data_IF_224192094427
#
_entry.id   IF_224192094427
#
_cell.length_a   1.000
_cell.length_b   1.000
_cell.length_c   1.000
_cell.angle_alpha   90.00
_cell.angle_beta   90.00
_cell.angle_gamma   90.00
#
_symmetry.space_group_name_H-M   'P 1'
#
loop_
_entity.id
_entity.type
_entity.pdbx_description
1 polymer ?
#
# COMPACT_ATOMS: atom_id res chain seq x y z
N UNK A 1 -17.15 -33.33 -29.50
CA UNK A 1 -15.75 -32.16 -29.20
C UNK A 1 -16.18 -31.02 -30.36
N UNK A 2 -15.99 -30.30 -29.20
CA UNK A 2 -16.39 -28.70 -29.92
C UNK A 2 -15.26 -27.89 -29.99
N UNK A 3 -15.06 -27.80 -31.15
CA UNK A 3 -13.73 -26.91 -31.54
C UNK A 3 -13.79 -25.48 -30.52
N UNK A 4 -12.84 -25.25 -29.38
CA UNK A 4 -12.33 -24.03 -29.08
C UNK A 4 -11.52 -22.91 -29.82
N UNK A 5 -12.23 -21.79 -30.47
CA UNK A 5 -12.17 -21.26 -31.27
C UNK A 5 -11.44 -20.12 -30.53
N UNK A 6 -9.91 -20.29 -30.65
CA UNK A 6 -8.89 -19.44 -30.61
C UNK A 6 -9.58 -17.58 -31.24
N UNK A 7 -9.39 -16.93 -29.89
CA UNK A 7 -9.09 -15.36 -29.87
C UNK A 7 -8.22 -14.87 -30.21
N UNK A 8 -8.24 -14.26 -31.31
CA UNK A 8 -6.64 -13.37 -31.73
C UNK A 8 -6.31 -12.17 -30.94
N UNK A 9 -4.79 -12.11 -30.81
CA UNK A 9 -4.28 -11.16 -30.08
C UNK A 9 -4.77 -9.78 -30.35
N UNK A 10 -5.34 -9.43 -31.73
CA UNK A 10 -6.20 -8.72 -32.00
C UNK A 10 -7.24 -7.80 -31.56
N UNK A 11 -8.41 -9.16 -31.03
CA UNK A 11 -9.39 -9.02 -30.86
C UNK A 11 -9.52 -8.71 -29.41
N UNK A 12 -8.50 -9.55 -28.63
CA UNK A 12 -8.35 -9.27 -26.90
C UNK A 12 -7.96 -7.76 -27.18
N UNK A 13 -6.99 -6.99 -27.70
CA UNK A 13 -6.38 -5.37 -27.91
C UNK A 13 -7.71 -4.87 -28.18
N UNK A 14 -8.95 -4.67 -28.87
CA UNK A 14 -10.16 -4.28 -28.81
C UNK A 14 -10.92 -4.66 -27.87
N UNK A 15 -10.90 -5.66 -27.19
CA UNK A 15 -11.99 -5.59 -26.08
C UNK A 15 -11.27 -5.15 -24.83
N UNK A 16 -10.16 -4.83 -24.68
CA UNK A 16 -9.27 -4.26 -23.58
C UNK A 16 -9.17 -2.77 -23.52
N UNK A 17 -9.42 -1.60 -24.93
CA UNK A 17 -9.68 -0.82 -24.95
C UNK A 17 -11.14 -0.21 -25.49
N UNK A 18 -12.10 -1.23 -25.32
CA UNK A 18 -13.25 -0.78 -25.21
C UNK A 18 -13.56 -0.79 -23.52
N UNK A 19 -13.24 -1.65 -22.80
CA UNK A 19 -13.46 -1.86 -21.54
C UNK A 19 -12.37 -0.38 -20.65
N UNK A 20 -11.06 -0.33 -20.91
CA UNK A 20 -10.95 0.67 -20.33
C UNK A 20 -11.75 1.91 -20.69
N UNK A 21 -12.12 2.40 -21.49
CA UNK A 21 -12.98 3.29 -21.51
C UNK A 21 -14.70 3.23 -20.63
N UNK A 22 -15.14 1.84 -20.54
CA UNK A 22 -16.37 1.44 -19.54
C UNK A 22 -15.81 1.63 -18.22
N UNK A 23 -14.73 1.65 -17.37
CA UNK A 23 -13.90 1.38 -16.27
C UNK A 23 -14.02 2.76 -16.30
N UNK A 24 -13.60 3.58 -16.59
CA UNK A 24 -13.29 5.15 -16.82
C UNK A 24 -15.01 5.93 -16.08
N UNK A 25 -16.17 5.58 -16.63
CA UNK A 25 -16.98 5.81 -15.97
C UNK A 25 -17.49 5.32 -14.49
N UNK A 26 -17.11 4.35 -13.93
CA UNK A 26 -16.83 4.14 -12.70
C UNK A 26 -16.16 5.17 -11.72
N UNK A 27 -17.22 5.57 -10.78
CA UNK A 27 -16.79 6.97 -10.03
C UNK A 27 -15.78 6.71 -8.96
N UNK A 28 -14.95 5.46 -8.76
CA UNK A 28 -13.74 4.98 -8.10
C UNK A 28 -12.28 4.76 -8.95
N UNK A 29 -12.49 5.01 -10.23
CA UNK A 29 -11.05 4.66 -10.88
C UNK A 29 -10.10 5.90 -11.32
N UNK A 30 -9.90 6.40 -10.75
CA UNK A 30 -9.06 8.31 -11.04
C UNK A 30 -7.79 7.48 -11.20
N UNK A 31 -7.12 8.29 -12.71
CA UNK A 31 -5.88 8.06 -12.85
C UNK A 31 -4.81 6.52 -12.54
N UNK A 32 -5.44 5.01 -12.94
CA UNK A 32 -5.00 4.12 -12.74
C UNK A 32 -4.99 3.87 -13.66
N UNK A 33 -5.35 3.99 -14.94
CA UNK A 33 -5.34 3.04 -16.19
C UNK A 33 -4.32 2.03 -17.07
N UNK A 34 -2.71 2.96 -16.37
CA UNK A 34 -1.83 2.25 -16.78
C UNK A 34 -1.29 1.32 -16.16
N UNK A 35 -1.59 1.50 -14.51
CA UNK A 35 -1.41 0.24 -13.70
C UNK A 35 -2.67 -1.23 -13.95
N UNK A 36 -3.71 -0.62 -14.25
CA UNK A 36 -4.30 -1.83 -14.52
C UNK A 36 -4.06 -2.48 -15.83
N UNK A 37 -3.97 -1.42 -16.69
CA UNK A 37 -3.51 -2.13 -18.26
C UNK A 37 -2.25 -2.84 -17.35
N UNK A 38 -1.29 -2.68 -17.05
CA UNK A 38 -0.28 -3.53 -16.64
C UNK A 38 -0.31 -5.01 -16.21
N UNK A 39 -1.25 -4.83 -14.72
CA UNK A 39 -1.95 -6.02 -14.63
C UNK A 39 -2.57 -6.73 -15.14
N UNK A 40 -3.64 -6.44 -16.38
CA UNK A 40 -4.13 -7.43 -17.45
C UNK A 40 -2.62 -7.65 -18.33
N UNK A 41 -1.88 -7.27 -18.73
CA UNK A 41 -0.65 -7.52 -19.47
C UNK A 41 0.26 -8.49 -18.73
N UNK A 42 0.54 -8.42 -17.42
CA UNK A 42 0.94 -9.63 -16.17
C UNK A 42 0.01 -10.70 -16.25
N UNK A 43 -1.62 -10.72 -16.25
CA UNK A 43 -2.30 -12.07 -16.28
C UNK A 43 -2.21 -12.81 -17.68
N UNK A 44 -2.08 -11.75 -18.83
CA UNK A 44 -2.21 -12.79 -19.82
C UNK A 44 -0.72 -13.11 -20.46
N UNK A 45 0.12 -12.77 -20.20
CA UNK A 45 1.88 -13.24 -20.58
C UNK A 45 1.87 -14.41 -19.69
N UNK A 46 2.54 -15.51 -20.90
CA UNK A 46 3.66 -16.19 -20.25
C UNK A 46 4.69 -16.25 -20.27
N UNK A 47 5.66 -17.01 -19.28
CA UNK A 47 5.03 -17.74 -18.31
C UNK A 47 4.87 -16.98 -17.02
N UNK A 48 3.65 -17.87 -16.21
CA UNK A 48 3.44 -17.20 -15.12
C UNK A 48 3.93 -17.24 -13.95
N UNK A 49 3.75 -15.77 -13.67
CA UNK A 49 4.97 -15.77 -12.39
C UNK A 49 3.98 -15.08 -11.12
N UNK A 50 4.95 -15.03 -10.08
CA UNK A 50 4.62 -14.54 -8.81
C UNK A 50 4.99 -12.44 -9.15
N UNK A 51 4.09 -12.08 -8.84
CA UNK A 51 4.01 -10.24 -9.21
C UNK A 51 3.81 -9.97 -7.70
N UNK A 52 3.93 -8.65 -7.79
CA UNK A 52 4.03 -7.72 -5.77
C UNK A 52 3.61 -6.37 -6.20
N UNK A 53 2.26 -6.03 -5.73
CA UNK A 53 1.94 -4.86 -6.03
C UNK A 53 2.17 -4.07 -4.82
N UNK A 54 3.33 -3.22 -4.65
CA UNK A 54 3.61 -2.34 -3.43
C UNK A 54 3.31 -1.02 -3.74
N UNK A 55 3.26 -0.19 -2.69
CA UNK A 55 2.78 1.08 -2.21
C UNK A 55 2.38 1.55 -1.03
N UNK A 56 2.61 3.04 -0.91
CA UNK A 56 2.22 3.02 0.58
C UNK A 56 0.90 3.23 0.86
N UNK A 57 0.26 3.48 2.55
CA UNK A 57 -0.75 3.01 2.45
C UNK A 57 -1.56 3.62 2.27
N UNK A 58 -3.27 2.96 2.05
CA UNK A 58 -4.23 4.05 0.83
C UNK A 58 -3.72 4.92 -0.37
N UNK A 59 -2.93 3.96 -1.12
CA UNK A 59 -2.77 4.47 -2.36
C UNK A 59 -3.82 3.74 -3.64
N UNK A 60 -4.49 3.35 -3.12
CA UNK A 60 -5.77 2.30 -3.94
C UNK A 60 -5.64 1.50 -4.69
N UNK A 61 -4.56 0.03 -3.65
CA UNK A 61 -4.14 -0.90 -4.19
C UNK A 61 -5.05 -1.89 -4.43
N UNK A 62 -5.86 -2.44 -2.77
CA UNK A 62 -7.38 -2.83 -3.10
C UNK A 62 -8.43 -2.44 -3.77
N UNK A 63 -8.24 -1.11 -4.51
CA UNK A 63 -9.31 -0.82 -5.22
C UNK A 63 -9.14 -1.48 -6.89
N UNK A 64 -7.63 -1.01 -6.98
CA UNK A 64 -7.04 -0.93 -7.92
C UNK A 64 -6.91 -2.92 -8.42
N UNK A 65 -7.16 -3.77 -7.22
CA UNK A 65 -6.90 -5.26 -7.47
C UNK A 65 -8.74 -5.35 -7.99
N UNK A 66 -10.58 -4.42 -7.04
CA UNK A 66 -11.20 -4.95 -7.48
C UNK A 66 -11.79 -4.39 -8.47
N UNK A 67 -11.04 -3.22 -9.80
CA UNK A 67 -11.49 -2.91 -10.32
C UNK A 67 -10.88 -3.93 -11.75
N UNK A 68 -9.74 -4.72 -11.26
CA UNK A 68 -9.34 -5.81 -11.91
C UNK A 68 -10.41 -7.13 -12.45
N UNK A 69 -10.80 -7.12 -10.97
CA UNK A 69 -11.73 -8.79 -10.54
C UNK A 69 -12.92 -7.90 -11.35
N UNK A 70 -13.58 -6.61 -11.27
CA UNK A 70 -14.73 -6.57 -12.26
C UNK A 70 -14.69 -6.33 -13.56
N UNK A 71 -13.48 -6.04 -14.45
CA UNK A 71 -12.79 -6.31 -15.48
C UNK A 71 -12.57 -7.76 -16.14
N UNK A 72 -12.12 -8.60 -14.90
CA UNK A 72 -12.08 -10.15 -15.53
C UNK A 72 -13.43 -10.73 -15.63
N UNK A 73 -14.61 -10.22 -14.88
CA UNK A 73 -15.99 -10.55 -15.00
C UNK A 73 -16.36 -10.22 -16.40
N UNK A 74 -16.37 -8.96 -16.03
CA UNK A 74 -17.17 -8.34 -17.79
C UNK A 74 -16.13 -8.22 -19.01
N UNK A 75 -14.84 -9.15 -18.91
CA UNK A 75 -14.91 -9.60 -20.43
C UNK A 75 -15.91 -10.50 -20.92
N UNK A 76 -16.29 -10.11 -22.65
CA UNK A 76 -17.01 -10.91 -22.62
C UNK A 76 -16.43 -12.40 -23.40
N UNK A 77 -15.95 -13.44 -22.23
CA UNK A 77 -15.64 -14.66 -23.07
C UNK A 77 -14.88 -15.51 -20.98
N UNK A 78 -16.51 -15.69 -20.38
CA UNK A 78 -16.48 -16.51 -19.41
C UNK A 78 -15.65 -17.94 -19.55
N UNK A 79 -14.89 -18.40 -20.74
CA UNK A 79 -14.35 -19.44 -21.12
C UNK A 79 -13.18 -19.33 -21.46
N UNK A 80 -12.21 -18.02 -21.48
CA UNK A 80 -11.37 -17.73 -22.14
C UNK A 80 -10.02 -17.43 -21.14
N UNK A 81 -10.78 -16.54 -19.71
CA UNK A 81 -9.20 -16.14 -19.18
C UNK A 81 -9.33 -17.20 -18.12
N UNK A 82 -8.44 -17.53 -17.43
CA UNK A 82 -7.99 -18.12 -15.89
C UNK A 82 -8.82 -17.72 -14.90
N UNK A 83 -9.24 -18.81 -13.82
CA UNK A 83 -10.48 -17.89 -12.67
C UNK A 83 -9.30 -16.83 -11.70
N UNK A 84 -9.99 -16.10 -11.75
CA UNK A 84 -9.61 -14.87 -10.94
C UNK A 84 -9.27 -14.83 -9.22
N UNK A 85 -8.64 -15.31 -8.20
CA UNK A 85 -9.12 -14.96 -6.77
C UNK A 85 -8.53 -14.40 -6.40
N UNK A 86 -9.00 -13.63 -5.15
CA UNK A 86 -8.32 -12.60 -4.68
C UNK A 86 -8.82 -12.68 -2.87
N UNK A 87 -7.84 -12.55 -2.14
CA UNK A 87 -7.69 -12.89 -0.69
C UNK A 87 -7.26 -11.64 -0.39
N UNK A 88 -8.04 -11.06 0.84
CA UNK A 88 -7.82 -9.73 1.66
C UNK A 88 -7.46 -10.40 2.53
N UNK A 89 -6.18 -10.10 2.83
CA UNK A 89 -5.49 -10.97 4.26
C UNK A 89 -5.53 -10.02 5.86
N UNK A 90 -5.79 -8.92 5.37
CA UNK A 90 -6.07 -7.37 6.70
C UNK A 90 -7.70 -7.75 6.85
N UNK A 91 -9.06 -8.63 6.62
CA UNK A 91 -10.04 -8.86 7.49
C UNK A 91 -10.43 -9.88 7.58
N UNK A 92 -9.51 -11.01 6.45
CA UNK A 92 -9.82 -12.69 6.70
C UNK A 92 -8.68 -13.07 7.95
N UNK A 93 -8.99 -13.73 8.34
CA UNK A 93 -8.38 -14.99 9.86
C UNK A 93 -7.68 -15.47 8.68
N UNK A 94 -6.03 -15.35 8.41
CA UNK A 94 -5.05 -15.95 7.46
C UNK A 94 -3.71 -16.62 8.32
N UNK A 95 -4.09 -16.37 9.58
CA UNK A 95 -3.27 -16.98 11.14
C UNK A 95 -2.79 -18.45 11.01
N UNK A 96 -3.47 -19.16 10.16
CA UNK A 96 -3.18 -21.11 10.04
C UNK A 96 -3.45 -21.02 8.68
N UNK A 97 -2.80 -22.36 8.60
CA UNK A 97 -2.85 -23.21 6.93
C UNK A 97 -4.92 -23.35 7.00
N UNK A 98 -5.16 -23.43 7.96
CA UNK A 98 -6.61 -24.20 7.85
C UNK A 98 -7.14 -23.26 7.70
N UNK A 99 -7.25 -22.13 8.71
CA UNK A 99 -8.18 -20.73 8.34
C UNK A 99 -8.00 -20.00 6.71
N UNK A 100 -6.56 -20.43 5.67
CA UNK A 100 -6.43 -19.68 4.47
C UNK A 100 -7.25 -20.92 3.76
N UNK A 101 -6.99 -22.23 3.96
CA UNK A 101 -7.95 -23.02 3.14
C UNK A 101 -9.54 -23.50 3.35
N UNK A 102 -9.82 -22.92 4.41
CA UNK A 102 -11.03 -21.96 4.39
C UNK A 102 -11.46 -21.29 3.59
N UNK A 103 -10.95 -20.10 3.75
CA UNK A 103 -11.27 -19.03 3.22
C UNK A 103 -10.71 -19.42 1.74
N UNK A 104 -10.07 -20.17 1.63
CA UNK A 104 -9.98 -20.08 -0.23
C UNK A 104 -10.98 -21.08 -0.89
N UNK A 105 -11.71 -22.02 0.28
CA UNK A 105 -13.10 -22.94 -0.38
C UNK A 105 -13.93 -22.07 -0.95
N UNK A 106 -14.30 -20.90 0.23
CA UNK A 106 -15.27 -20.14 0.00
C UNK A 106 -15.18 -19.02 -1.14
N UNK A 107 -13.91 -18.79 -1.17
CA UNK A 107 -13.90 -17.72 -2.39
C UNK A 107 -13.71 -18.49 -4.33
N UNK A 108 -13.47 -19.88 -3.93
CA UNK A 108 -13.51 -20.69 -5.04
C UNK A 108 -14.81 -21.51 -5.31
N UNK A 109 -16.07 -20.68 -4.26
CA UNK A 109 -17.16 -21.52 -4.84
C UNK A 109 -17.44 -21.78 -5.91
N UNK A 110 -17.71 -23.23 -6.50
CA UNK A 110 -18.31 -23.59 -7.90
C UNK A 110 -16.83 -24.54 -8.02
N UNK A 111 -16.02 -24.11 -7.83
CA UNK A 111 -14.47 -25.13 -8.71
C UNK A 111 -14.22 -25.83 -7.82
N UNK A 112 -15.10 -26.66 -7.11
CA UNK A 112 -14.83 -27.94 -5.74
C UNK A 112 -14.00 -29.27 -6.37
N UNK A 113 -14.18 -28.88 -7.55
CA UNK A 113 -13.21 -30.40 -8.17
C UNK A 113 -11.77 -30.44 -8.39
N UNK A 114 -11.44 -29.36 -9.13
CA UNK A 114 -10.05 -28.66 -9.46
C UNK A 114 -9.74 -28.52 -8.86
N UNK A 115 -9.83 -27.30 -7.45
CA UNK A 115 -9.26 -26.84 -6.12
C UNK A 115 -8.72 -28.50 -5.43
N UNK A 116 -9.89 -29.20 -5.51
CA UNK A 116 -9.25 -30.97 -4.56
C UNK A 116 -8.61 -31.75 -5.05
N UNK A 117 -8.65 -31.85 -6.36
CA UNK A 117 -7.46 -32.05 -7.23
C UNK A 117 -5.75 -31.65 -6.80
N UNK A 118 -6.31 -30.32 -6.88
CA UNK A 118 -4.87 -29.80 -6.40
C UNK A 118 -4.15 -29.05 -4.85
N UNK A 119 -5.37 -29.50 -4.43
CA UNK A 119 -5.72 -29.53 -2.74
C UNK A 119 -4.87 -30.66 -2.02
N UNK A 120 -5.64 -31.80 -2.38
CA UNK A 120 -5.03 -32.49 -2.25
C UNK A 120 -3.75 -33.70 -2.46
N UNK A 121 -3.26 -33.03 -3.29
CA UNK A 121 -1.92 -33.39 -3.28
C UNK A 121 -0.68 -32.57 -2.25
N UNK A 122 -1.27 -31.49 -1.40
CA UNK A 122 -1.01 -30.80 -0.45
C UNK A 122 -0.68 -31.69 0.75
N UNK A 123 -2.23 -32.05 0.72
CA UNK A 123 -2.35 -32.49 1.89
C UNK A 123 -1.47 -34.33 2.13
N UNK A 124 -1.36 -34.88 1.44
CA UNK A 124 0.14 -36.04 0.87
C UNK A 124 1.64 -35.87 1.45
N UNK A 125 1.94 -34.09 1.32
CA UNK A 125 2.79 -33.77 1.70
C UNK A 125 3.50 -33.67 3.30
N UNK A 126 2.54 -33.39 3.57
CA UNK A 126 2.73 -32.79 5.41
C UNK A 126 1.57 -33.70 6.57
N UNK A 127 2.67 -34.98 6.92
CA UNK A 127 2.58 -35.43 8.15
C UNK A 127 3.37 -34.86 8.78
N UNK A 128 2.97 -34.07 9.77
CA UNK A 128 3.17 -33.46 11.21
C UNK A 128 3.45 -34.20 12.08
N UNK A 129 4.67 -34.56 12.15
CA UNK A 129 5.38 -35.43 13.75
C UNK A 129 6.05 -34.17 14.12
N UNK A 130 5.97 -34.25 15.55
CA UNK A 130 6.13 -33.48 17.23
C UNK A 130 6.38 -31.96 16.29
N UNK A 131 5.46 -31.60 17.56
CA UNK A 131 5.37 -30.03 17.68
C UNK A 131 6.59 -29.08 18.50
N UNK A 132 6.84 -27.80 17.58
CA UNK A 132 8.23 -27.36 17.83
C UNK A 132 7.50 -25.84 18.59
N UNK A 133 8.19 -25.71 19.56
CA UNK A 133 7.59 -24.00 19.89
C UNK A 133 7.00 -22.90 18.60
N UNK A 134 6.42 -22.20 18.91
CA UNK A 134 5.43 -21.01 17.99
C UNK A 134 6.09 -20.74 17.11
N UNK A 135 7.43 -20.19 16.82
CA UNK A 135 7.88 -19.44 16.38
C UNK A 135 8.57 -20.69 15.30
N UNK A 136 8.91 -21.61 14.94
CA UNK A 136 9.45 -22.70 14.41
C UNK A 136 8.39 -23.36 13.42
N UNK A 137 6.79 -22.96 14.19
CA UNK A 137 5.77 -23.70 13.63
C UNK A 137 5.23 -22.28 12.32
N UNK A 138 5.42 -21.17 12.64
CA UNK A 138 4.90 -20.32 11.63
C UNK A 138 6.03 -19.90 10.67
N UNK A 139 7.20 -19.87 10.88
CA UNK A 139 8.37 -20.23 9.84
C UNK A 139 8.10 -21.04 9.06
N UNK A 140 7.63 -22.59 9.30
CA UNK A 140 7.31 -23.53 8.31
C UNK A 140 6.51 -23.30 7.42
N UNK A 141 4.93 -22.98 8.08
CA UNK A 141 3.85 -22.83 7.61
C UNK A 141 3.85 -21.80 6.51
N UNK A 142 4.64 -20.29 6.47
CA UNK A 142 5.12 -19.94 5.75
C UNK A 142 6.03 -20.09 4.47
N UNK A 143 6.95 -20.87 5.06
CA UNK A 143 7.80 -21.32 3.54
C UNK A 143 6.74 -22.70 2.76
N UNK A 144 6.18 -23.67 3.32
CA UNK A 144 5.19 -24.36 2.95
C UNK A 144 4.01 -23.71 1.86
N UNK A 145 3.33 -22.09 2.35
CA UNK A 145 2.60 -21.30 1.45
C UNK A 145 3.21 -20.71 0.92
N UNK A 146 4.84 -20.41 0.23
CA UNK A 146 5.15 -19.67 -0.59
C UNK A 146 6.02 -20.88 -1.88
N UNK A 147 6.11 -22.04 -0.95
CA UNK A 147 6.48 -23.33 -1.80
C UNK A 147 5.34 -23.09 -2.42
N UNK A 148 4.26 -23.46 -2.14
CA UNK A 148 3.13 -23.89 -2.89
C UNK A 148 2.82 -22.74 -3.41
N UNK A 149 3.10 -21.72 -3.57
CA UNK A 149 2.96 -20.15 -4.56
C UNK A 149 4.28 -20.27 -5.79
N UNK A 150 5.00 -20.40 -5.42
CA UNK A 150 5.84 -20.78 -6.33
C UNK A 150 5.80 -22.39 -7.30
N UNK A 151 5.26 -23.30 -6.69
CA UNK A 151 4.50 -24.60 -7.65
C UNK A 151 4.04 -24.44 -8.63
N UNK A 152 2.45 -23.56 -8.11
CA UNK A 152 1.63 -23.05 -8.99
C UNK A 152 1.91 -22.21 -9.91
N UNK A 153 2.92 -21.49 -9.66
CA UNK A 153 3.68 -20.59 -10.81
C UNK A 153 4.71 -21.30 -11.81
N UNK A 154 5.57 -21.94 -11.47
CA UNK A 154 6.66 -22.38 -11.99
C UNK A 154 6.99 -23.78 -12.84
N UNK A 155 6.69 -24.50 -11.49
CA UNK A 155 6.72 -25.88 -11.56
C UNK A 155 5.54 -26.52 -12.31
N UNK A 156 3.85 -26.48 -12.10
CA UNK A 156 3.18 -26.27 -12.60
C UNK A 156 2.51 -25.55 -13.98
N UNK A 157 2.89 -24.55 -13.69
CA UNK A 157 2.40 -23.60 -14.84
C UNK A 157 0.91 -23.59 -14.94
N UNK A 158 -0.23 -23.00 -13.44
CA UNK A 158 -1.28 -23.33 -13.03
C UNK A 158 -1.89 -22.15 -13.36
N UNK A 159 -1.10 -20.83 -12.35
CA UNK A 159 -1.41 -19.83 -11.83
C UNK A 159 -0.21 -18.65 -12.07
N UNK A 160 -1.14 -17.53 -12.13
CA UNK A 160 -0.25 -16.40 -11.58
C UNK A 160 -0.65 -16.00 -10.08
N UNK A 161 0.20 -15.61 -9.47
CA UNK A 161 0.12 -14.92 -8.06
C UNK A 161 0.37 -13.24 -7.95
N UNK A 162 -0.25 -12.87 -7.35
CA UNK A 162 -0.48 -11.42 -7.41
C UNK A 162 -0.53 -11.08 -5.35
N UNK A 163 0.90 -10.59 -4.92
CA UNK A 163 0.56 -10.23 -3.81
C UNK A 163 0.14 -8.49 -3.82
N UNK A 164 -0.78 -8.13 -2.38
CA UNK A 164 0.04 -6.53 -2.57
C UNK A 164 -0.15 -6.68 -1.29
N UNK A 165 1.15 -5.20 -0.99
CA UNK A 165 1.18 -5.10 0.26
C UNK A 165 1.80 -3.44 0.67
N UNK A 166 1.20 -2.95 1.07
CA UNK A 166 1.80 -1.09 1.94
C UNK A 166 2.76 -1.37 2.60
N UNK A 167 3.84 -2.17 3.14
CA UNK A 167 5.07 -2.55 3.27
C UNK A 167 6.12 -2.66 2.43
N UNK A 168 7.12 -1.68 1.86
CA UNK A 168 8.09 -1.94 1.24
C UNK A 168 9.04 -2.87 1.52
N UNK A 169 9.11 -2.90 2.89
CA UNK A 169 10.08 -3.96 3.52
C UNK A 169 9.53 -6.00 3.00
N UNK A 170 8.11 -5.61 2.78
CA UNK A 170 7.25 -6.99 1.93
C UNK A 170 8.19 -7.52 0.81
N UNK A 171 8.99 -6.65 0.12
CA UNK A 171 9.84 -6.92 -1.37
C UNK A 171 11.50 -7.44 -0.56
N UNK A 172 11.85 -6.54 0.54
CA UNK A 172 12.91 -7.39 0.88
C UNK A 172 12.88 -8.66 1.82
N UNK A 173 11.84 -8.83 2.13
CA UNK A 173 11.61 -9.65 2.98
C UNK A 173 11.15 -11.15 1.85
N UNK A 174 10.45 -11.27 0.95
CA UNK A 174 10.41 -11.84 -0.43
C UNK A 174 11.51 -12.35 -0.86
N UNK A 175 12.71 -11.02 -1.30
CA UNK A 175 13.87 -11.76 -2.21
C UNK A 175 14.67 -12.51 -1.33
N UNK A 176 14.37 -12.58 0.42
CA UNK A 176 15.46 -13.52 1.07
C UNK A 176 14.58 -15.08 1.44
N UNK A 177 13.13 -15.37 0.88
CA UNK A 177 12.64 -16.44 0.28
C UNK A 177 12.32 -17.08 -0.89
N UNK A 178 12.52 -15.93 -1.71
CA UNK A 178 12.79 -16.44 -3.00
C UNK A 178 14.24 -16.04 -4.23
N UNK A 179 14.93 -16.66 -4.44
CA UNK A 179 16.15 -16.89 -5.40
C UNK A 179 15.61 -15.07 -6.42
N UNK A 180 16.87 -14.49 -6.62
CA UNK A 180 16.13 -13.18 -7.22
C UNK A 180 15.75 -13.80 -8.82
N UNK A 181 15.05 -12.31 -9.41
CA UNK A 181 14.19 -12.78 -10.34
C UNK A 181 13.12 -13.11 -10.21
N UNK A 182 12.68 -13.82 -8.97
CA UNK A 182 11.82 -14.87 -9.06
C UNK A 182 10.38 -14.63 -8.67
N UNK A 183 10.38 -12.89 -8.82
CA UNK A 183 9.17 -12.29 -8.97
C UNK A 183 9.35 -10.92 -9.50
N UNK A 184 7.85 -10.59 -9.65
CA UNK A 184 8.50 -8.91 -10.57
C UNK A 184 7.44 -7.82 -9.28
N UNK A 185 7.77 -6.80 -9.68
CA UNK A 185 7.17 -5.49 -9.07
C UNK A 185 6.32 -4.84 -9.71
N UNK A 186 5.62 -4.10 -9.16
CA UNK A 186 4.34 -2.89 -9.93
C UNK A 186 4.40 -2.08 -8.67
N UNK A 187 5.30 -0.96 -8.69
CA UNK A 187 4.75 0.39 -7.91
C UNK A 187 3.32 0.92 -7.75
N UNK A 188 2.89 1.11 -7.00
CA UNK A 188 1.68 2.06 -6.98
C UNK A 188 1.85 3.29 -5.79
N UNK A 189 2.27 4.72 -6.72
CA UNK A 189 2.30 5.45 -5.28
C UNK A 189 1.07 6.32 -4.73
N UNK A 190 1.29 7.49 -4.06
CA UNK A 190 0.21 8.06 -4.01
C UNK A 190 -0.07 9.68 -5.25
N UNK A 191 -0.83 10.18 -5.47
CA UNK A 191 -1.09 11.25 -6.57
C UNK A 191 -0.42 12.05 -6.21
N UNK A 192 0.25 12.95 -7.38
CA UNK A 192 1.03 14.06 -7.41
C UNK A 192 0.15 15.70 -6.79
N UNK A 193 0.61 16.72 -6.56
CA UNK A 193 -0.66 17.40 -6.05
C UNK A 193 -1.87 17.28 -6.84
N UNK A 194 -1.04 18.02 -8.52
CA UNK A 194 -2.06 18.42 -9.84
C UNK A 194 -3.18 17.28 -9.75
N UNK A 195 -2.63 15.30 -9.96
CA UNK A 195 -3.29 14.62 -9.77
C UNK A 195 -4.85 14.17 -8.44
N UNK A 196 -4.01 14.69 -7.33
CA UNK A 196 -4.80 15.27 -6.13
C UNK A 196 -6.11 16.09 -6.26
N UNK A 197 -5.47 16.72 -6.86
CA UNK A 197 -6.64 18.06 -6.73
C UNK A 197 -7.54 17.71 -8.39
N UNK A 198 -6.84 17.68 -9.12
CA UNK A 198 -8.15 17.19 -9.84
C UNK A 198 -9.00 15.53 -9.49
N UNK A 199 -8.13 15.20 -9.25
CA UNK A 199 -9.36 13.63 -8.59
C UNK A 199 -10.38 14.19 -7.42
N UNK A 200 -9.94 14.99 -6.49
CA UNK A 200 -10.76 16.03 -5.77
C UNK A 200 -11.79 16.23 -6.39
N UNK A 201 -11.40 17.85 -7.09
CA UNK A 201 -12.34 18.85 -7.80
C UNK A 201 -13.53 17.62 -8.76
N UNK A 202 -12.70 17.17 -9.52
CA UNK A 202 -13.58 16.43 -10.77
C UNK A 202 -14.32 15.41 -10.21
N UNK A 203 -13.99 13.99 -9.26
CA UNK A 203 -14.49 12.87 -8.80
C UNK A 203 -15.14 13.38 -7.46
N UNK A 204 -14.20 13.21 -6.54
CA UNK A 204 -15.07 13.51 -4.65
C UNK A 204 -16.02 14.34 -4.66
N UNK A 205 -15.37 15.64 -4.84
CA UNK A 205 -16.38 16.55 -4.24
C UNK A 205 -17.81 16.41 -4.93
N UNK A 206 -18.28 16.23 -6.72
CA UNK A 206 -19.12 16.18 -7.28
C UNK A 206 -19.74 14.57 -6.99
N UNK A 207 -19.07 13.78 -6.61
CA UNK A 207 -20.26 12.00 -6.31
C UNK A 207 -21.00 12.97 -5.06
N UNK A 208 -20.60 13.29 -3.70
CA UNK A 208 -20.86 13.57 -2.33
C UNK A 208 -21.16 15.05 -2.53
N UNK A 209 -21.38 15.85 -3.62
CA UNK A 209 -22.35 16.84 -4.43
C UNK A 209 -22.30 18.02 -3.24
N UNK A 210 -20.35 18.21 -2.71
CA UNK A 210 -20.11 19.18 -2.13
C UNK A 210 -19.44 20.47 -2.89
N UNK A 211 -20.20 21.85 -2.73
CA UNK A 211 -20.10 22.75 -3.67
C UNK A 211 -18.74 23.10 -3.30
N UNK A 212 -17.78 23.52 -4.01
CA UNK A 212 -16.56 24.17 -4.08
C UNK A 212 -16.63 25.61 -4.33
N UNK A 213 -15.93 26.42 -3.43
CA UNK A 213 -16.41 27.95 -3.77
C UNK A 213 -15.45 28.00 -4.90
N UNK A 214 -15.82 29.24 -5.97
CA UNK A 214 -15.07 29.61 -7.12
C UNK A 214 -13.42 29.74 -6.55
N UNK A 215 -13.08 30.18 -5.75
CA UNK A 215 -11.64 30.45 -5.75
C UNK A 215 -11.24 28.84 -4.90
N UNK A 216 -11.59 28.58 -4.65
CA UNK A 216 -11.39 26.98 -3.36
C UNK A 216 -10.00 26.48 -3.66
N UNK A 217 -9.53 26.70 -4.90
CA UNK A 217 -7.64 26.25 -5.19
C UNK A 217 -6.86 27.04 -4.44
N UNK A 218 -7.20 28.35 -4.38
CA UNK A 218 -6.73 29.05 -3.14
C UNK A 218 -6.75 28.99 -2.15
N UNK A 219 -8.13 28.95 -1.22
CA UNK A 219 -8.90 29.07 -0.17
C UNK A 219 -8.71 27.94 0.51
N UNK A 220 -8.94 26.55 -0.27
CA UNK A 220 -9.69 25.75 0.82
C UNK A 220 -8.62 24.45 0.34
N UNK A 221 -8.04 24.15 -1.05
CA UNK A 221 -6.87 23.35 -1.45
C UNK A 221 -5.79 23.16 -0.50
N UNK A 222 -4.81 24.02 -0.30
CA UNK A 222 -3.88 23.98 0.58
C UNK A 222 -3.94 23.31 1.92
N UNK A 223 -4.97 23.34 2.72
CA UNK A 223 -5.43 23.37 3.73
C UNK A 223 -5.85 21.56 3.43
N UNK A 224 -6.70 21.02 2.63
CA UNK A 224 -6.53 19.92 2.66
C UNK A 224 -5.21 19.06 1.73
N UNK A 225 -4.51 19.91 1.05
CA UNK A 225 -3.58 19.00 0.54
C UNK A 225 -1.96 18.76 1.67
N UNK A 226 -2.13 19.63 2.59
CA UNK A 226 -1.43 19.88 3.52
C UNK A 226 -1.89 18.51 4.67
N UNK A 227 -3.10 18.60 5.02
CA UNK A 227 -3.58 17.10 5.74
C UNK A 227 -3.79 15.71 5.12
N UNK A 228 -3.94 15.64 3.21
CA UNK A 228 -4.23 14.66 2.83
C UNK A 228 -3.29 14.08 2.06
N UNK A 229 -2.60 15.20 1.44
CA UNK A 229 -1.74 15.49 0.25
C UNK A 229 -1.93 14.27 -0.78
N UNK A 230 -1.48 13.66 -1.67
CA UNK A 230 -1.81 12.50 -2.77
C UNK A 230 -2.46 11.36 -2.37
N UNK A 231 -3.19 11.03 -1.26
CA UNK A 231 -3.86 10.06 -0.68
C UNK A 231 -5.37 9.95 -0.89
N UNK A 232 -5.23 8.48 -2.33
CA UNK A 232 -6.93 9.26 -2.56
C UNK A 232 -7.89 8.67 -0.81
N UNK A 233 -7.67 7.98 -0.38
CA UNK A 233 -8.37 7.56 0.55
C UNK A 233 -8.74 9.06 1.08
N UNK A 234 -7.88 9.63 2.30
CA UNK A 234 -7.44 10.32 3.08
C UNK A 234 -8.56 12.24 2.36
N UNK A 235 -8.59 11.78 0.97
CA UNK A 235 -9.31 12.83 0.37
C UNK A 235 -10.63 12.19 0.39
N UNK A 236 -11.16 11.11 0.17
CA UNK A 236 -12.45 10.87 0.30
C UNK A 236 -12.68 11.23 1.76
N UNK A 237 -12.02 10.41 2.45
CA UNK A 237 -12.85 10.68 4.19
C UNK A 237 -12.51 12.18 4.54
N UNK A 238 -12.16 12.68 4.15
CA UNK A 238 -12.16 14.49 4.53
C UNK A 238 -13.27 14.67 3.81
N UNK A 239 -13.49 14.97 2.62
CA UNK A 239 -14.62 15.43 2.02
C UNK A 239 -16.09 14.35 2.60
N UNK A 240 -16.18 12.70 2.62
CA UNK A 240 -17.10 12.68 3.28
C UNK A 240 -17.13 12.98 4.15
N UNK A 241 -16.29 13.12 5.62
CA UNK A 241 -16.79 13.40 6.85
C UNK A 241 -17.81 15.44 6.84
N UNK A 242 -17.01 16.24 5.97
CA UNK A 242 -17.14 17.38 5.57
C UNK A 242 -18.39 17.22 4.62
N UNK A 243 -19.08 16.46 4.07
CA UNK A 243 -20.74 16.43 3.63
C UNK A 243 -21.52 15.72 4.24
N UNK A 244 -21.30 15.31 5.96
CA UNK A 244 -22.09 14.81 6.60
C UNK A 244 -22.71 16.23 7.84
N UNK A 245 -21.94 17.13 7.57
CA UNK A 245 -21.94 18.56 8.62
C UNK A 245 -22.77 19.10 7.58
N UNK A 246 -23.73 20.10 8.53
CA UNK A 246 -24.90 20.86 7.88
C UNK A 246 -24.56 22.12 7.93
N UNK A 247 -22.75 22.22 8.13
CA UNK A 247 -22.10 24.46 7.96
C UNK A 247 -21.68 23.84 5.96
N UNK A 248 -21.18 25.35 5.91
CA UNK A 248 -20.96 25.64 4.56
C UNK A 248 -19.72 24.63 4.13
N UNK A 249 -20.09 24.18 2.91
CA UNK A 249 -18.87 23.18 2.51
C UNK A 249 -17.89 23.00 2.38
N UNK A 250 -17.38 24.15 2.16
CA UNK A 250 -15.66 25.23 2.35
C UNK A 250 -15.32 24.89 3.64
N UNK A 251 -16.12 25.36 4.66
CA UNK A 251 -15.84 25.36 6.40
C UNK A 251 -15.36 23.57 6.69
N UNK A 252 -16.44 23.48 6.11
CA UNK A 252 -16.26 21.86 6.37
C UNK A 252 -15.09 21.01 6.21
N UNK A 253 -14.77 21.55 5.09
CA UNK A 253 -13.44 21.00 4.38
C UNK A 253 -12.21 21.33 4.64
N UNK A 254 -12.00 22.82 5.33
CA UNK A 254 -10.87 23.33 6.51
C UNK A 254 -10.69 22.77 7.53
N UNK A 255 -11.91 22.20 7.95
CA UNK A 255 -11.96 21.79 9.39
C UNK A 255 -11.68 20.58 9.34
N UNK A 256 -12.46 19.62 8.88
CA UNK A 256 -11.89 18.31 8.54
C UNK A 256 -10.25 18.26 8.48
N UNK A 257 -10.01 19.33 7.57
CA UNK A 257 -8.55 19.15 7.36
C UNK A 257 -7.52 19.14 8.63
N UNK A 258 -8.13 19.70 9.32
CA UNK A 258 -7.06 20.82 10.76
C UNK A 258 -7.67 19.56 11.33
N UNK A 259 -8.48 18.72 11.46
CA UNK A 259 -9.21 17.43 12.55
C UNK A 259 -8.02 16.26 12.00
N UNK A 260 -7.83 16.12 10.84
CA UNK A 260 -6.89 15.32 10.49
C UNK A 260 -5.44 15.45 11.15
N UNK A 261 -4.88 16.80 10.98
CA UNK A 261 -3.81 17.35 11.46
C UNK A 261 -3.31 17.36 13.18
N UNK A 262 -4.93 17.88 13.66
CA UNK A 262 -5.20 17.57 15.20
C UNK A 262 -5.13 16.20 15.46
N UNK A 263 -5.30 15.45 15.11
CA UNK A 263 -5.64 13.90 15.30
C UNK A 263 -4.33 13.19 15.98
N UNK A 264 -3.03 13.97 14.30
CA UNK A 264 -1.76 13.64 14.11
C UNK A 264 -1.06 14.07 14.92
N UNK A 265 -1.26 15.24 15.38
CA UNK A 265 -0.69 16.26 16.14
C UNK A 265 -0.49 15.18 18.02
N UNK A 266 -1.86 15.21 18.60
CA UNK A 266 -2.23 14.09 19.33
C UNK A 266 -1.31 13.05 19.57
N UNK A 267 -1.50 12.29 18.44
CA UNK A 267 -0.74 10.92 18.34
C UNK A 267 0.60 11.31 18.78
N UNK A 268 1.31 12.13 17.78
CA UNK A 268 2.55 12.46 18.20
C UNK A 268 3.22 13.02 19.65
N UNK A 269 2.57 13.68 20.08
CA UNK A 269 2.15 14.08 21.65
C UNK A 269 2.31 13.25 22.49
N UNK A 270 1.36 12.14 22.54
CA UNK A 270 1.16 11.01 23.36
C UNK A 270 2.44 9.93 23.06
N UNK A 271 2.66 9.90 22.51
CA UNK A 271 4.18 9.03 21.59
C UNK A 271 5.42 9.61 21.74
N UNK A 272 5.56 11.34 21.92
CA UNK A 272 6.04 11.98 23.07
C UNK A 272 6.25 11.66 24.67
N UNK A 273 5.35 11.80 25.19
CA UNK A 273 5.17 11.83 26.56
C UNK A 273 5.26 10.46 27.22
N UNK A 274 5.06 9.29 26.38
CA UNK A 274 5.17 7.73 26.87
C UNK A 274 6.55 7.34 26.46
N UNK A 275 7.38 8.28 25.32
CA UNK A 275 8.66 7.47 24.79
C UNK A 275 9.74 7.08 26.03
N UNK A 276 10.51 5.83 25.60
CA UNK A 276 11.94 5.69 26.31
C UNK A 276 12.53 5.87 25.79
N UNK A 277 13.70 6.29 25.76
CA UNK A 277 15.51 6.27 25.54
C UNK A 277 15.85 7.28 24.44
N UNK A 278 14.74 8.35 24.47
CA UNK A 278 15.33 9.64 23.93
C UNK A 278 14.87 10.93 24.71
N UNK A 279 15.66 12.30 24.27
CA UNK A 279 15.22 13.52 25.06
C UNK A 279 14.09 14.01 24.45
N UNK A 280 13.43 14.54 24.60
CA UNK A 280 12.49 16.21 24.05
C UNK A 280 12.79 17.08 22.86
N UNK A 281 14.15 16.97 23.78
CA UNK A 281 15.42 17.87 22.82
C UNK A 281 15.82 17.23 21.50
N UNK A 282 16.01 16.07 21.55
CA UNK A 282 16.11 15.34 20.50
C UNK A 282 15.17 14.83 19.57
N UNK A 283 14.21 14.58 19.83
CA UNK A 283 12.84 14.25 18.97
C UNK A 283 12.75 15.97 18.30
N UNK A 284 12.60 17.30 19.17
CA UNK A 284 12.38 18.26 18.42
C UNK A 284 13.18 18.75 17.63
N UNK A 285 14.81 18.04 17.99
CA UNK A 285 15.87 18.30 16.52
C UNK A 285 15.66 17.08 15.53
N UNK A 286 15.07 16.07 15.52
CA UNK A 286 15.02 15.03 14.61
C UNK A 286 13.67 16.13 13.64
N UNK A 287 12.49 16.29 14.31
CA UNK A 287 11.69 17.13 13.74
C UNK A 287 11.74 18.45 12.97
N UNK A 288 12.41 18.84 13.87
CA UNK A 288 13.19 20.05 12.78
C UNK A 288 13.79 20.02 11.74
N UNK A 289 14.90 19.14 11.61
CA UNK A 289 15.62 18.42 10.51
C UNK A 289 14.63 18.08 9.18
N UNK A 290 13.32 17.37 9.58
CA UNK A 290 12.67 16.98 8.34
C UNK A 290 11.86 18.12 8.30
N UNK A 291 11.42 18.93 8.89
CA UNK A 291 10.23 19.95 8.73
C UNK A 291 11.00 20.95 7.44
N UNK A 292 12.64 21.37 8.09
CA UNK A 292 13.93 22.78 7.21
C UNK A 292 14.69 21.59 6.25
N UNK A 293 14.21 20.48 6.09
CA UNK A 293 14.31 19.62 5.06
C UNK A 293 13.56 19.21 3.60
N UNK A 294 12.71 20.23 4.14
CA UNK A 294 10.76 19.80 3.15
C UNK A 294 10.42 18.56 3.68
N UNK A 295 10.48 18.20 4.34
CA UNK A 295 9.58 16.47 4.69
C UNK A 295 10.70 15.51 4.52
N UNK A 296 11.76 15.90 4.02
CA UNK A 296 12.87 15.00 4.45
C UNK A 296 14.21 15.35 5.07
N UNK A 297 15.10 14.73 5.84
CA UNK A 297 15.91 14.85 6.28
C UNK A 297 17.48 13.89 6.27
N UNK A 298 18.66 14.20 5.71
CA UNK A 298 19.73 13.14 5.66
C UNK A 298 19.99 12.22 7.20
N UNK A 299 19.76 11.11 7.05
CA UNK A 299 20.09 10.30 8.54
C UNK A 299 21.40 10.80 9.19
N UNK A 300 22.04 10.97 7.99
CA UNK A 300 23.97 11.30 8.67
C UNK A 300 23.92 12.36 9.30
N UNK A 301 23.13 13.53 8.74
CA UNK A 301 23.14 14.60 9.13
C UNK A 301 22.42 15.28 10.45
N UNK A 302 21.42 14.79 10.86
CA UNK A 302 20.26 14.31 11.84
C UNK A 302 21.30 13.27 12.76
N UNK A 303 22.07 12.45 12.76
CA UNK A 303 23.47 11.76 13.72
C UNK A 303 23.88 12.95 14.32
N UNK A 304 24.91 13.60 13.10
CA UNK A 304 25.87 14.71 13.70
C UNK A 304 25.26 16.05 14.39
N UNK A 305 24.32 15.98 14.12
CA UNK A 305 23.59 17.19 14.52
C UNK A 305 22.51 17.13 16.01
N UNK A 306 21.82 16.22 15.94
CA UNK A 306 21.05 16.06 17.24
C UNK A 306 21.51 15.20 17.87
N UNK A 307 22.40 13.81 17.53
CA UNK A 307 22.97 13.24 18.38
C UNK A 307 24.42 13.25 18.71
N UNK A 308 25.26 14.51 18.08
CA UNK A 308 26.45 14.69 18.56
C UNK A 308 26.81 13.24 17.91
N UNK A 309 26.81 12.80 16.76
CA UNK A 309 27.80 11.95 15.49
C UNK A 309 27.66 10.89 16.64
N UNK A 310 27.12 11.01 17.75
CA UNK A 310 26.57 8.78 18.43
C UNK A 310 25.47 8.24 17.62
N UNK A 311 26.35 7.58 16.36
CA UNK A 311 25.61 6.78 15.74
C UNK A 311 24.84 5.33 16.23
N UNK A 312 25.51 4.85 17.61
CA UNK A 312 24.63 3.70 18.36
C UNK A 312 23.47 4.12 18.73
N UNK A 313 23.26 5.71 19.48
CA UNK A 313 22.49 6.08 20.06
C UNK A 313 21.12 6.32 19.27
N UNK A 314 21.74 7.18 18.26
CA UNK A 314 20.76 7.89 16.74
C UNK A 314 20.22 6.18 16.24
N UNK A 315 20.50 5.18 16.00
CA UNK A 315 20.01 3.99 15.59
C UNK A 315 18.80 3.54 16.42
N UNK A 316 19.26 3.42 17.91
CA UNK A 316 18.35 2.89 18.59
C UNK A 316 17.02 3.68 19.07
N UNK A 317 17.23 5.31 19.00
CA UNK A 317 16.36 6.22 19.14
C UNK A 317 15.70 5.59 17.66
N UNK A 318 15.83 6.60 16.51
CA UNK A 318 15.30 6.45 14.93
C UNK A 318 14.38 5.14 15.23
N UNK A 319 15.38 4.17 15.10
CA UNK A 319 15.17 3.06 15.04
C UNK A 319 14.08 2.22 15.37
N UNK A 320 14.43 1.86 16.88
CA UNK A 320 14.02 0.84 17.78
C UNK A 320 13.22 1.33 18.25
N UNK A 321 12.68 3.22 18.05
CA UNK A 321 11.54 3.43 19.18
C UNK A 321 10.72 4.26 18.00
N UNK A 322 11.59 5.66 17.10
CA UNK A 322 10.75 6.10 16.53
C UNK A 322 9.84 5.86 14.98
N UNK A 323 10.82 4.84 14.47
CA UNK A 323 9.77 3.54 13.41
C UNK A 323 9.38 2.52 13.94
N UNK A 324 9.69 2.29 15.16
CA UNK A 324 8.35 1.04 15.49
C UNK A 324 7.02 1.09 15.80
N UNK A 325 7.64 2.72 16.73
CA UNK A 325 5.76 3.27 17.21
C UNK A 325 5.62 4.21 16.18
N UNK A 326 6.02 4.22 14.74
CA UNK A 326 5.23 4.72 13.52
C UNK A 326 4.94 5.80 13.42
N UNK A 327 6.30 7.12 14.20
CA UNK A 327 6.34 8.42 14.23
C UNK A 327 7.12 8.64 12.84
N UNK A 328 8.17 8.31 12.70
CA UNK A 328 8.19 8.49 11.40
C UNK A 328 8.94 7.12 9.93
N UNK A 329 9.23 7.63 8.98
CA UNK A 329 9.92 6.75 8.12
C UNK A 329 11.46 7.17 7.83
N UNK A 330 12.10 5.63 7.68
CA UNK A 330 13.42 5.90 7.16
C UNK A 330 13.59 5.09 5.69
N UNK A 331 13.54 5.99 5.31
CA UNK A 331 14.11 5.77 3.21
C UNK A 331 15.19 5.93 2.34
N UNK A 332 15.31 5.19 1.77
CA UNK A 332 16.71 5.41 0.61
C UNK A 332 16.12 5.99 -0.40
N UNK A 333 17.04 7.12 -1.12
CA UNK A 333 17.08 7.84 -2.34
C UNK A 333 17.41 6.47 -3.17
N UNK A 334 16.09 5.96 -3.92
CA UNK A 334 16.70 4.76 -5.32
C UNK A 334 16.48 6.09 -6.72
N UNK A 335 16.46 6.29 -7.02
CA UNK A 335 16.69 7.82 -7.96
C UNK A 335 15.85 9.40 -7.70
N UNK A 336 16.31 10.19 -8.33
CA UNK A 336 16.24 11.80 -8.22
C UNK A 336 15.05 12.29 -7.16
N UNK A 337 14.01 11.54 -7.33
CA UNK A 337 12.60 11.69 -6.49
C UNK A 337 11.95 10.48 -5.77
N UNK A 338 12.62 9.25 -5.96
CA UNK A 338 11.63 8.21 -5.38
C UNK A 338 13.02 7.84 -4.43
N UNK A 339 12.07 7.37 -3.12
CA UNK A 339 11.91 6.74 -1.79
C UNK A 339 11.44 5.56 -1.82
N UNK A 340 12.14 4.52 -0.53
CA UNK A 340 12.18 3.30 -0.65
C UNK A 340 12.05 3.18 0.75
N UNK A 341 11.02 2.63 1.45
CA UNK A 341 11.71 2.21 3.26
C UNK A 341 12.12 1.73 3.04
N UNK A 342 12.94 1.67 4.32
CA UNK A 342 14.26 0.90 4.76
C UNK A 342 14.30 0.60 6.31
N UNK A 343 14.21 -1.12 6.60
CA UNK A 343 13.77 -1.60 7.95
C UNK A 343 14.88 -1.03 9.13
N UNK A 344 14.20 -0.85 10.24
CA UNK A 344 15.03 -0.54 11.75
C UNK A 344 16.38 -0.79 12.11
N UNK A 345 16.94 -2.26 11.39
CA UNK A 345 18.67 -2.54 11.22
C UNK A 345 19.05 -2.34 10.13
N UNK A 346 19.05 -1.63 9.46
CA UNK A 346 19.72 -1.24 8.04
C UNK A 346 20.07 0.01 8.00
N UNK A 347 21.60 0.25 8.57
CA UNK A 347 21.87 1.84 8.24
C UNK A 347 22.93 2.27 7.35
N UNK A 348 23.03 2.85 6.40
CA UNK A 348 24.59 3.11 5.23
C UNK A 348 24.16 4.48 5.25
N UNK A 349 25.21 5.39 4.22
CA UNK A 349 24.79 6.15 3.59
C UNK A 349 23.79 6.41 2.50
N UNK A 350 23.00 7.71 2.60
CA UNK A 350 22.19 7.79 1.74
C UNK A 350 20.73 7.31 2.32
N UNK A 351 20.67 7.39 3.51
CA UNK A 351 18.90 7.17 4.23
C UNK A 351 18.56 8.82 4.61
N UNK A 352 17.09 8.71 4.44
CA UNK A 352 16.03 10.09 4.67
C UNK A 352 15.32 9.33 6.02
N UNK A 353 15.29 10.36 7.36
CA UNK A 353 13.65 10.53 7.61
C UNK A 353 13.17 11.40 7.57
N UNK A 354 12.13 11.09 7.16
CA UNK A 354 10.31 11.51 6.54
C UNK A 354 9.47 11.34 7.42
N UNK A 355 8.11 12.09 7.55
CA UNK A 355 6.88 11.74 7.98
C UNK A 355 6.42 10.80 7.99
N UNK A 356 5.50 9.83 8.37
CA UNK A 356 4.59 8.80 8.05
C UNK A 356 3.67 9.63 7.55
N UNK A 357 3.40 10.61 7.54
CA UNK A 357 2.06 11.23 6.24
C UNK A 357 2.04 12.46 5.97
N UNK A 358 1.69 12.89 5.52
CA UNK A 358 1.05 14.76 5.18
C UNK A 358 0.71 15.48 6.51
N UNK A 359 -0.69 14.53 7.14
CA UNK A 359 -0.88 15.32 8.09
C UNK A 359 0.02 15.50 9.72
N UNK A 360 0.93 13.91 9.73
CA UNK A 360 1.86 14.18 10.69
C UNK A 360 3.18 14.88 10.46
N UNK A 361 3.61 15.21 8.76
CA UNK A 361 4.37 16.30 8.62
C UNK A 361 3.98 17.73 8.83
N UNK A 362 2.61 18.40 8.83
CA UNK A 362 2.20 19.11 9.34
C UNK A 362 1.72 19.35 11.06
N UNK A 363 1.70 18.06 11.31
CA UNK A 363 1.73 18.40 12.89
C UNK A 363 2.87 18.48 13.59
N UNK A 364 3.71 17.80 12.70
CA UNK A 364 5.21 17.92 13.34
C UNK A 364 6.19 19.32 13.20
N UNK A 365 5.46 20.12 12.05
CA UNK A 365 5.57 21.35 11.95
C UNK A 365 5.21 22.30 13.56
N UNK A 366 3.48 22.18 13.99
CA UNK A 366 3.18 22.63 14.88
C UNK A 366 3.66 22.23 16.04
N UNK A 367 4.48 21.05 16.74
CA UNK A 367 5.31 20.53 17.21
C UNK A 367 6.85 21.91 17.91
N UNK A 368 7.30 21.65 16.80
CA UNK A 368 8.73 22.43 16.48
C UNK A 368 8.43 24.07 17.21
N UNK A 369 7.02 24.51 16.64
CA UNK A 369 6.71 26.00 16.38
C UNK A 369 6.19 26.50 18.58
N UNK A 370 5.88 24.97 18.80
CA UNK A 370 5.70 25.15 20.74
C UNK A 370 6.69 24.98 21.24
N UNK A 371 7.77 24.02 20.57
CA UNK A 371 9.31 24.14 21.21
C UNK A 371 10.49 25.22 21.55
N UNK A 372 9.96 26.45 21.07
CA UNK A 372 11.01 27.40 20.98
C UNK A 372 10.33 28.64 21.79
#
# INVERSE_FOLDING_TARGET
>A
MGACQSVTSAELGQSIRSVAGAVQSSYGFFNRKEELERLVRILDAEPLQINVLLGPKDAGKSLLLTHLRELWKSSAGRSALAPLVIIDMRINDCSSPDAMAALLRTELGGWQKQVRDLLGRLSSSTRLTSSPSGKAVYDKELDDLLGFMEGMTKQTGRAHVVMASSDEFFRSWLRRKFADGKFKTIGLGLFCEDEAKQFFSEHVAPTLGLKLPQDWEATVWPSIFEAAGGSPYQLKTLALNASLDNDEDATNLVAQAQDLIDVARVNLEMTMGLGEGWTPAELTGIFKAIVEGGGAAAYRTVVAEVFGGQIHHGNRVVHQQLVRSNIIHVRLLTKATKYRDVPAQHTATGEYLMATSPAAYAAMKLCCDVLT
#
